data_IF_248326985284
#
_entry.id   IF_248326985284
#
_cell.length_a   1.000
_cell.length_b   1.000
_cell.length_c   1.000
_cell.angle_alpha   90.00
_cell.angle_beta   90.00
_cell.angle_gamma   90.00
#
_symmetry.space_group_name_H-M   'P 1'
#
loop_
_entity.id
_entity.type
_entity.pdbx_description
1 polymer ?
#
# COMPACT_ATOMS: atom_id res chain seq x y z
N UNK A 1 -23.17 -3.30 4.97
CA UNK A 1 -21.84 -3.83 4.09
C UNK A 1 -21.63 -2.65 2.83
N UNK A 2 -20.50 -2.00 3.12
CA UNK A 2 -20.27 -1.13 1.90
C UNK A 2 -19.06 -2.14 0.31
N UNK A 3 -19.76 -2.08 -0.47
CA UNK A 3 -19.20 -2.67 -1.30
C UNK A 3 -18.50 -1.55 -2.49
N UNK A 4 -17.32 -1.68 -3.09
CA UNK A 4 -16.36 -1.21 -3.93
C UNK A 4 -16.25 -1.55 -5.22
N UNK A 5 -16.56 -2.02 -6.25
CA UNK A 5 -16.28 -2.46 -7.76
C UNK A 5 -15.15 -2.21 -8.00
N UNK A 6 -14.22 -2.83 -8.50
CA UNK A 6 -12.91 -2.27 -8.89
C UNK A 6 -13.37 -3.25 -10.35
N UNK A 7 -12.83 -2.19 -11.71
CA UNK A 7 -12.71 -2.61 -12.97
C UNK A 7 -11.34 -2.35 -13.42
N UNK A 8 -10.81 -3.67 -13.79
CA UNK A 8 -9.28 -4.04 -13.75
C UNK A 8 -9.35 -5.13 -15.23
N UNK A 9 -8.25 -5.64 -15.36
CA UNK A 9 -7.86 -6.85 -16.38
C UNK A 9 -8.72 -8.26 -15.42
N UNK A 10 -8.79 -8.04 -14.32
CA UNK A 10 -9.74 -8.86 -13.65
C UNK A 10 -10.94 -7.71 -12.69
N UNK A 11 -12.37 -8.36 -12.67
CA UNK A 11 -13.15 -7.13 -12.26
C UNK A 11 -13.64 -7.88 -10.37
N UNK A 12 -13.22 -7.17 -9.17
CA UNK A 12 -13.15 -7.89 -7.98
C UNK A 12 -14.07 -6.85 -7.13
N UNK A 13 -14.69 -7.35 -5.91
CA UNK A 13 -15.27 -6.19 -4.82
C UNK A 13 -14.51 -6.39 -3.55
N UNK A 14 -14.16 -4.61 -3.55
CA UNK A 14 -13.59 -4.68 -1.99
C UNK A 14 -14.88 -4.57 -0.99
N UNK A 15 -14.85 -5.65 0.00
CA UNK A 15 -16.01 -5.47 0.90
C UNK A 15 -15.28 -4.71 2.22
N UNK A 16 -16.60 -3.52 3.46
CA UNK A 16 -15.83 -3.06 3.93
C UNK A 16 -16.92 -3.17 4.74
N UNK A 17 -16.80 -3.78 5.98
CA UNK A 17 -18.28 -4.13 7.29
C UNK A 17 -17.36 -4.74 8.40
N UNK A 18 -17.75 -4.11 9.80
CA UNK A 18 -16.78 -5.08 10.83
C UNK A 18 -17.75 -6.62 11.24
N UNK A 19 -16.67 -7.04 11.49
CA UNK A 19 -16.92 -8.54 10.91
C UNK A 19 -16.84 -9.07 10.46
N UNK A 20 -16.29 -9.08 9.34
CA UNK A 20 -16.31 -9.99 8.04
C UNK A 20 -15.24 -11.19 8.30
N UNK A 21 -14.09 -10.83 8.87
CA UNK A 21 -13.51 -12.09 8.67
C UNK A 21 -13.89 -13.42 9.46
N UNK A 22 -15.43 -13.11 10.60
CA UNK A 22 -15.40 -14.43 10.76
C UNK A 22 -16.36 -15.08 9.50
N UNK A 23 -16.87 -14.19 8.60
CA UNK A 23 -17.71 -14.59 6.93
C UNK A 23 -17.10 -14.49 6.34
N UNK A 24 -15.17 -14.38 6.07
CA UNK A 24 -14.58 -14.92 5.01
C UNK A 24 -14.77 -15.79 4.29
N UNK A 25 -14.99 -17.10 4.56
CA UNK A 25 -15.26 -18.14 4.24
C UNK A 25 -16.27 -18.22 3.29
N UNK A 26 -17.27 -17.30 3.70
CA UNK A 26 -19.07 -17.45 2.73
C UNK A 26 -18.75 -16.10 1.56
N UNK A 27 -17.60 -15.47 2.02
CA UNK A 27 -17.92 -14.34 0.58
C UNK A 27 -16.78 -14.68 0.05
N UNK A 28 -15.52 -15.49 0.47
CA UNK A 28 -14.81 -15.95 -0.74
C UNK A 28 -15.92 -16.87 -1.92
N UNK A 29 -16.76 -17.76 -1.10
CA UNK A 29 -17.32 -19.01 -1.98
C UNK A 29 -17.94 -18.82 -3.33
N UNK A 30 -18.67 -16.76 -2.79
CA UNK A 30 -19.58 -16.29 -3.84
C UNK A 30 -19.05 -16.08 -5.12
N UNK A 31 -16.89 -16.08 -4.94
CA UNK A 31 -16.10 -15.86 -6.20
C UNK A 31 -15.00 -16.84 -6.25
N UNK A 32 -15.04 -17.57 -5.32
CA UNK A 32 -14.46 -18.60 -5.43
C UNK A 32 -15.01 -20.37 -5.31
N UNK A 33 -14.97 -21.73 -5.74
CA UNK A 33 -15.66 -22.53 -5.06
C UNK A 33 -15.07 -23.10 -4.51
N UNK A 34 -15.31 -23.90 -3.45
CA UNK A 34 -14.52 -24.66 -2.30
C UNK A 34 -13.50 -25.73 -2.72
N UNK A 35 -12.80 -25.61 -2.51
CA UNK A 35 -11.04 -26.44 -2.82
C UNK A 35 -10.63 -26.58 -1.52
N UNK A 36 -8.78 -26.14 -2.09
CA UNK A 36 -8.18 -26.00 -1.27
C UNK A 36 -8.08 -24.52 -1.31
N UNK A 37 -7.43 -23.71 -0.05
CA UNK A 37 -7.67 -23.25 0.54
C UNK A 37 -5.92 -21.94 1.39
N UNK A 38 -5.22 -21.70 0.65
CA UNK A 38 -3.45 -21.68 1.74
C UNK A 38 -3.68 -20.05 2.24
N UNK A 39 -3.74 -20.24 3.67
CA UNK A 39 -3.33 -18.92 4.45
C UNK A 39 -1.89 -18.31 4.21
N UNK A 40 -1.93 -17.24 3.66
CA UNK A 40 -0.20 -17.10 3.98
C UNK A 40 -0.37 -15.65 4.74
N UNK A 41 0.31 -15.84 5.71
CA UNK A 41 0.47 -14.77 6.95
C UNK A 41 1.55 -14.45 7.12
N UNK A 42 1.60 -13.19 7.96
CA UNK A 42 3.30 -13.11 9.04
C UNK A 42 2.46 -13.75 10.24
N UNK A 43 3.57 -13.91 11.23
CA UNK A 43 3.78 -14.63 12.44
C UNK A 43 2.42 -13.85 13.33
N UNK A 44 3.00 -12.56 13.24
CA UNK A 44 2.12 -11.69 14.56
C UNK A 44 0.75 -11.56 14.32
N UNK A 45 0.26 -11.25 12.76
CA UNK A 45 -0.60 -11.25 12.56
C UNK A 45 -1.62 -12.72 12.54
N UNK A 46 -0.60 -14.11 11.93
CA UNK A 46 -1.33 -15.07 12.71
C UNK A 46 -2.05 -15.65 13.35
N UNK A 47 -1.51 -14.88 14.50
CA UNK A 47 -1.78 -15.54 15.79
C UNK A 47 -2.67 -15.04 16.48
N UNK A 48 -3.08 -13.57 15.90
CA UNK A 48 -4.17 -12.61 16.21
C UNK A 48 -5.53 -13.39 15.43
N UNK A 49 -5.44 -13.89 14.19
CA UNK A 49 -6.58 -14.15 13.21
C UNK A 49 -6.33 -15.42 12.58
N UNK A 50 -4.93 -15.66 12.80
CA UNK A 50 -5.62 -17.50 11.88
C UNK A 50 -6.28 -18.37 12.42
N UNK A 51 -6.69 -18.54 13.50
CA UNK A 51 -7.32 -19.72 13.60
C UNK A 51 -8.95 -19.30 13.15
N UNK A 52 -8.99 -18.18 13.74
CA UNK A 52 -10.83 -17.71 13.27
C UNK A 52 -11.19 -17.83 11.68
N UNK A 53 -9.95 -17.21 10.91
CA UNK A 53 -10.16 -17.43 9.35
C UNK A 53 -10.26 -18.82 8.70
N UNK A 54 -9.07 -19.54 9.55
CA UNK A 54 -9.16 -21.14 9.41
C UNK A 54 -10.59 -21.59 9.55
N UNK A 55 -11.43 -21.02 10.91
CA UNK A 55 -12.97 -21.69 11.08
C UNK A 55 -13.72 -20.79 9.96
N UNK A 56 -13.45 -19.97 9.73
CA UNK A 56 -14.60 -19.37 8.47
C UNK A 56 -14.60 -20.04 7.92
N UNK A 57 -13.19 -20.23 6.96
CA UNK A 57 -12.72 -21.19 5.76
C UNK A 57 -13.97 -22.37 5.22
N UNK A 58 -13.18 -23.11 6.94
CA UNK A 58 -13.58 -24.27 6.71
C UNK A 58 -15.25 -24.38 7.18
N UNK A 59 -15.69 -23.61 7.65
CA UNK A 59 -17.64 -23.84 7.81
C UNK A 59 -17.56 -23.63 6.37
N UNK A 60 -16.99 -22.79 5.64
CA UNK A 60 -17.55 -22.48 3.80
C UNK A 60 -17.16 -24.17 2.92
N UNK A 61 -16.51 -24.54 3.66
CA UNK A 61 -16.55 -26.29 2.83
C UNK A 61 -14.65 -26.15 2.39
N UNK A 62 -14.03 -25.11 2.47
CA UNK A 62 -12.43 -25.17 2.27
C UNK A 62 -11.36 -25.69 2.88
N UNK A 63 -10.74 -26.49 2.58
CA UNK A 63 -9.74 -27.72 3.13
C UNK A 63 -8.02 -26.23 3.34
N UNK A 64 -8.00 -25.91 4.74
CA UNK A 64 -6.96 -25.06 4.59
C UNK A 64 -5.47 -25.66 4.90
N UNK A 65 -4.75 -24.69 4.61
CA UNK A 65 -3.43 -24.79 4.93
C UNK A 65 -2.64 -23.87 5.29
N UNK A 66 -1.66 -23.58 6.19
CA UNK A 66 -1.27 -22.12 6.60
C UNK A 66 0.34 -22.12 6.55
N UNK A 67 0.72 -21.08 6.02
CA UNK A 67 2.19 -20.84 5.57
C UNK A 67 2.74 -19.58 6.82
N UNK A 68 3.33 -19.41 7.63
CA UNK A 68 3.59 -18.08 8.13
C UNK A 68 5.29 -18.00 7.96
N UNK A 69 5.69 -17.03 7.48
CA UNK A 69 6.46 -16.16 8.34
C UNK A 69 6.96 -14.75 9.26
N UNK A 70 8.32 -14.81 9.39
CA UNK A 70 8.95 -13.73 10.24
C UNK A 70 7.66 -12.11 10.28
N UNK A 71 7.23 -11.39 10.59
CA UNK A 71 6.60 -10.34 10.39
C UNK A 71 7.79 -8.97 9.80
N UNK A 72 7.27 -8.23 9.19
CA UNK A 72 7.95 -7.42 8.48
C UNK A 72 9.25 -7.49 7.07
N UNK A 73 9.38 -6.44 6.73
CA UNK A 73 10.11 -5.56 5.28
C UNK A 73 10.76 -6.69 5.15
N UNK A 74 12.09 -7.23 5.93
CA UNK A 74 12.87 -8.09 5.56
C UNK A 74 12.39 -9.56 5.29
N UNK A 75 11.50 -10.10 5.35
CA UNK A 75 10.55 -11.50 4.92
C UNK A 75 10.13 -11.26 3.26
N UNK A 76 9.97 -9.95 2.70
CA UNK A 76 9.39 -10.10 1.74
C UNK A 76 10.73 -10.09 0.71
N UNK A 77 11.24 -10.91 0.64
CA UNK A 77 12.40 -11.42 -0.36
C UNK A 77 12.12 -12.82 -1.61
N UNK A 78 13.26 -13.10 -2.38
CA UNK A 78 12.68 -14.43 -3.11
C UNK A 78 13.05 -15.56 -2.17
N UNK A 79 13.62 -15.45 -0.96
CA UNK A 79 13.93 -16.95 -0.41
C UNK A 79 12.46 -16.99 -0.10
N UNK A 80 11.78 -16.35 1.23
CA UNK A 80 10.18 -16.57 1.25
C UNK A 80 9.08 -16.66 0.16
N UNK A 81 9.46 -15.91 -0.46
CA UNK A 81 8.73 -16.40 -2.30
C UNK A 81 8.98 -17.68 -2.24
N UNK A 82 9.92 -18.71 -2.36
CA UNK A 82 10.64 -19.96 -3.07
C UNK A 82 9.86 -20.89 -2.01
N UNK A 83 10.08 -20.13 -0.56
CA UNK A 83 9.40 -21.13 0.01
C UNK A 83 7.43 -21.07 0.09
N UNK A 84 6.90 -20.34 -0.10
CA UNK A 84 5.52 -20.13 -0.42
C UNK A 84 5.39 -21.01 -1.55
N UNK A 85 5.97 -21.17 -2.49
CA UNK A 85 6.21 -21.66 -3.65
C UNK A 85 5.88 -23.08 -3.27
N UNK A 86 7.04 -23.52 -2.96
CA UNK A 86 7.33 -25.29 -2.35
C UNK A 86 6.36 -25.25 -0.91
N UNK A 87 5.50 -24.98 -0.30
CA UNK A 87 4.54 -25.30 0.40
C UNK A 87 3.29 -25.37 -0.43
N UNK A 88 2.98 -24.39 -1.39
CA UNK A 88 1.53 -25.06 -2.56
C UNK A 88 2.13 -26.41 -3.49
N UNK A 89 3.21 -26.57 -3.60
CA UNK A 89 3.93 -27.45 -3.93
C UNK A 89 4.33 -29.17 -3.66
N UNK A 90 3.92 -28.66 -1.85
CA UNK A 90 3.89 -29.92 -1.00
C UNK A 90 2.65 -30.57 -0.60
N UNK A 91 1.71 -29.05 -0.60
CA UNK A 91 0.18 -29.47 -0.57
C UNK A 91 -0.24 -29.95 -1.48
N UNK A 92 0.28 -29.89 -2.71
CA UNK A 92 -0.76 -30.39 -4.47
C UNK A 92 -1.29 -29.41 -4.17
N UNK A 93 -1.40 -28.32 -4.41
CA UNK A 93 -2.12 -26.98 -4.68
C UNK A 93 -2.50 -26.54 -5.74
N UNK A 94 -3.81 -26.71 -6.81
CA UNK A 94 -3.67 -26.49 -7.83
C UNK A 94 -4.57 -25.47 -8.70
N UNK A 95 -4.79 -24.90 -9.68
CA UNK A 95 -5.20 -23.72 -10.87
C UNK A 95 -6.20 -23.41 -10.19
N UNK A 96 -7.31 -24.15 -9.62
CA UNK A 96 -8.29 -23.78 -9.12
C UNK A 96 -8.87 -23.69 -7.33
N UNK A 97 -7.41 -23.99 -6.94
CA UNK A 97 -7.64 -23.70 -5.37
C UNK A 97 -7.15 -21.87 -5.38
N UNK A 98 -7.13 -21.49 -3.74
CA UNK A 98 -7.26 -19.83 -3.61
C UNK A 98 -6.07 -20.12 -2.72
N UNK A 99 -5.25 -18.27 -2.57
CA UNK A 99 -3.90 -17.96 -1.71
C UNK A 99 -4.82 -16.91 -1.43
N UNK A 100 -5.26 -17.27 0.05
CA UNK A 100 -5.56 -16.21 1.16
C UNK A 100 -4.84 -15.32 1.80
N UNK A 101 -4.34 -14.10 1.72
CA UNK A 101 -3.27 -13.09 2.11
C UNK A 101 -4.20 -12.92 3.34
N UNK A 102 -3.93 -13.23 3.96
CA UNK A 102 -3.93 -12.38 5.68
C UNK A 102 -2.92 -12.09 6.28
N UNK A 103 -2.97 -10.68 6.71
CA UNK A 103 -1.88 -9.99 6.94
C UNK A 103 -1.97 -8.09 5.91
N UNK A 104 -0.40 -7.68 6.51
CA UNK A 104 -0.34 -6.38 5.76
C UNK A 104 0.35 -6.44 4.25
N UNK A 105 0.62 -4.97 3.86
CA UNK A 105 1.34 -4.88 2.55
C UNK A 105 2.24 -6.02 2.06
N UNK A 106 3.03 -6.25 2.96
CA UNK A 106 3.99 -7.00 2.47
C UNK A 106 3.43 -8.66 2.31
N UNK A 107 2.32 -9.04 3.24
CA UNK A 107 1.82 -10.78 3.10
C UNK A 107 1.14 -10.50 1.58
N UNK A 108 0.78 -9.18 1.38
CA UNK A 108 -0.49 -9.26 0.22
C UNK A 108 0.61 -9.08 -0.91
N UNK A 109 1.53 -8.56 -1.39
CA UNK A 109 2.28 -8.24 -2.12
C UNK A 109 3.47 -10.16 -2.59
N UNK A 110 3.74 -10.56 -1.62
CA UNK A 110 4.06 -12.09 -1.28
C UNK A 110 3.70 -13.07 -1.70
N UNK A 111 2.12 -12.92 -1.47
CA UNK A 111 0.96 -13.49 -1.49
C UNK A 111 0.55 -13.70 -2.58
N UNK A 112 0.22 -12.61 -2.98
CA UNK A 112 -0.17 -11.65 -4.44
C UNK A 112 0.42 -12.53 -5.51
N UNK A 113 1.97 -11.96 -5.34
CA UNK A 113 2.95 -12.59 -6.53
C UNK A 113 3.29 -14.17 -6.68
N UNK A 114 3.07 -15.20 -5.48
CA UNK A 114 2.80 -16.46 -5.27
C UNK A 114 1.72 -17.09 -6.36
N UNK A 115 0.42 -16.48 -5.72
CA UNK A 115 -0.44 -16.75 -6.46
C UNK A 115 -0.26 -16.74 -7.96
N UNK A 116 0.57 -15.50 -8.42
CA UNK A 116 0.59 -15.00 -9.95
C UNK A 116 1.02 -16.16 -10.71
N UNK A 117 2.04 -16.72 -10.50
CA UNK A 117 3.36 -17.13 -10.89
C UNK A 117 2.89 -19.08 -10.51
N UNK A 118 2.58 -19.53 -9.50
CA UNK A 118 2.87 -21.20 -8.76
C UNK A 118 1.11 -21.45 -10.68
N UNK A 119 1.74 -22.12 -10.91
CA UNK A 119 0.95 -22.86 -12.06
C UNK A 119 0.29 -21.80 -13.32
N UNK A 120 1.17 -21.01 -13.06
CA UNK A 120 0.87 -19.76 -14.38
C UNK A 120 -0.40 -19.27 -13.71
N UNK A 121 -0.59 -18.75 -12.75
CA UNK A 121 -1.99 -18.39 -11.76
C UNK A 121 -2.58 -19.16 -11.39
N UNK A 122 -3.35 -18.78 -10.01
CA UNK A 122 -4.02 -19.26 -9.27
C UNK A 122 -4.98 -18.42 -8.60
N UNK A 123 -6.01 -19.13 -7.83
CA UNK A 123 -7.10 -17.96 -7.33
C UNK A 123 -6.30 -17.51 -5.72
N UNK A 124 -6.36 -15.89 -5.81
CA UNK A 124 -6.27 -14.81 -4.74
C UNK A 124 -6.75 -13.79 -4.16
N UNK A 125 -7.01 -14.52 -2.61
CA UNK A 125 -7.91 -13.01 -2.19
C UNK A 125 -6.92 -12.25 -1.19
N UNK A 126 -7.62 -11.58 -0.57
CA UNK A 126 -6.78 -10.19 0.46
C UNK A 126 -7.88 -10.20 1.36
N UNK A 127 -7.32 -10.27 2.76
CA UNK A 127 -7.96 -9.91 4.34
C UNK A 127 -7.28 -8.55 4.72
N UNK A 128 -6.53 -8.23 4.50
CA UNK A 128 -5.64 -6.72 4.90
C UNK A 128 -6.01 -6.34 6.62
N UNK A 129 -4.99 -6.57 7.09
CA UNK A 129 -5.49 -5.95 8.16
C UNK A 129 -4.17 -4.95 9.07
N UNK A 130 -4.01 -4.42 8.20
CA UNK A 130 -3.22 -3.14 8.51
C UNK A 130 -3.93 -1.64 7.82
N UNK A 131 -3.64 -0.51 8.59
CA UNK A 131 -4.45 0.48 7.75
C UNK A 131 -4.04 0.58 6.09
N UNK A 132 -2.79 0.45 6.19
CA UNK A 132 -2.13 0.77 4.68
C UNK A 132 -2.96 -0.42 3.91
N UNK A 133 -2.52 -1.46 4.69
CA UNK A 133 -3.19 -2.73 3.11
C UNK A 133 -5.05 -2.07 3.17
N UNK A 134 -5.65 -1.97 3.82
CA UNK A 134 -7.01 -1.71 3.79
C UNK A 134 -7.16 -0.44 3.00
N UNK A 135 -6.12 0.39 2.90
CA UNK A 135 -6.94 1.72 2.06
C UNK A 135 -5.49 1.92 0.34
N UNK A 136 -5.09 1.33 0.99
CA UNK A 136 -4.08 1.02 -0.72
C UNK A 136 -3.69 0.15 -0.92
N UNK A 137 -2.85 -0.61 -0.17
CA UNK A 137 -1.90 -1.51 -1.07
C UNK A 137 -2.44 -3.46 -1.58
N UNK A 138 -4.00 -3.40 -0.90
CA UNK A 138 -4.97 -4.51 -1.05
C UNK A 138 -5.31 -4.22 -2.64
N UNK A 139 -5.93 -2.96 -3.41
CA UNK A 139 -6.11 -2.41 -4.55
C UNK A 139 -5.26 -2.16 -5.40
N UNK A 140 -5.04 -2.54 -6.86
CA UNK A 140 -4.69 -2.34 -8.04
C UNK A 140 -3.66 -3.43 -8.27
N UNK A 141 -3.71 -4.41 -8.02
CA UNK A 141 -2.75 -5.57 -8.36
C UNK A 141 -1.30 -5.69 -8.16
N UNK A 142 -0.77 -4.50 -7.90
CA UNK A 142 0.89 -4.45 -7.70
C UNK A 142 0.81 -5.60 -6.61
N UNK A 143 1.76 -6.47 -6.86
CA UNK A 143 1.71 -7.22 -5.64
C UNK A 143 4.03 -8.03 -6.67
N UNK A 144 4.57 -7.90 -5.89
CA UNK A 144 6.00 -7.97 -6.02
C UNK A 144 7.02 -8.47 -4.64
N UNK A 145 8.03 -9.04 -4.56
CA UNK A 145 9.24 -9.16 -3.85
C UNK A 145 10.38 -8.14 -4.21
N UNK A 146 11.46 -7.82 -2.54
CA UNK A 146 11.99 -7.10 -2.87
C UNK A 146 13.44 -7.98 -3.30
N UNK A 147 14.56 -7.03 -4.20
CA UNK A 147 15.78 -7.47 -4.56
C UNK A 147 16.49 -7.18 -3.72
N UNK A 148 18.05 -7.40 -3.65
CA UNK A 148 19.19 -6.72 -2.88
C UNK A 148 19.27 -5.51 -3.85
N UNK A 149 18.88 -5.27 -4.79
CA UNK A 149 19.34 -4.03 -5.64
C UNK A 149 17.94 -2.92 -5.44
N UNK A 150 16.85 -3.11 -4.94
CA UNK A 150 16.07 -2.12 -4.27
C UNK A 150 14.74 -2.93 -4.23
N UNK A 151 13.60 -2.17 -3.64
CA UNK A 151 12.49 -2.93 -3.57
C UNK A 151 11.26 -2.87 -4.59
N UNK A 152 10.63 -4.02 -4.90
CA UNK A 152 9.53 -4.28 -5.22
C UNK A 152 9.83 -4.32 -7.10
N UNK A 153 10.91 -4.75 -6.97
CA UNK A 153 11.71 -5.26 -8.53
C UNK A 153 10.99 -6.34 -8.95
N UNK A 154 10.52 -7.58 -8.22
CA UNK A 154 10.54 -8.41 -8.89
C UNK A 154 8.87 -9.01 -8.67
N UNK A 155 8.28 -9.17 -9.98
CA UNK A 155 6.30 -8.79 -9.17
C UNK A 155 5.47 -9.56 -10.39
N UNK A 156 4.42 -9.45 -10.06
CA UNK A 156 3.32 -8.95 -11.35
C UNK A 156 2.37 -8.22 -11.01
N UNK A 157 1.42 -7.58 -11.96
CA UNK A 157 0.53 -7.31 -12.08
C UNK A 157 -0.80 -8.22 -11.83
N UNK A 158 -1.56 -8.54 -10.60
CA UNK A 158 -1.75 -9.78 -10.30
C UNK A 158 -3.12 -8.89 -9.27
N UNK A 159 -4.60 -9.25 -10.22
CA UNK A 159 -5.61 -8.63 -9.55
C UNK A 159 -6.39 -9.60 -8.53
N UNK A 160 -6.82 -10.11 -7.33
CA UNK A 160 -7.49 -10.39 -6.48
C UNK A 160 -8.74 -11.08 -6.64
N UNK A 161 -9.60 -11.72 -6.21
CA UNK A 161 -10.81 -11.95 -6.51
C UNK A 161 -11.30 -11.33 -5.90
N UNK A 162 -11.63 -10.81 -4.53
CA UNK A 162 -12.24 -10.05 -3.44
C UNK A 162 -11.01 -9.42 -2.12
N UNK A 163 -11.64 -8.71 -1.99
CA UNK A 163 -10.93 -8.05 -0.72
C UNK A 163 -11.59 -8.37 0.02
N UNK A 164 -11.70 -8.28 1.47
CA UNK A 164 -12.57 -8.63 2.36
C UNK A 164 -11.61 -7.70 3.53
N UNK A 165 -11.85 -6.35 3.94
CA UNK A 165 -11.69 -5.57 4.96
C UNK A 165 -12.83 -5.20 5.77
N UNK A 166 -11.87 -6.09 7.10
CA UNK A 166 -12.41 -6.12 8.75
C UNK A 166 -11.85 -5.47 9.37
N UNK A 167 -12.63 -3.74 9.62
CA UNK A 167 -11.95 -2.51 10.63
C UNK A 167 -11.98 -3.49 11.98
N UNK A 168 -12.50 -4.13 12.22
CA UNK A 168 -12.05 -5.04 13.78
C UNK A 168 -10.46 -5.35 13.79
N UNK A 169 -9.56 -5.38 12.49
CA UNK A 169 -8.53 -6.20 13.01
C UNK A 169 -7.48 -5.40 13.14
N UNK A 170 -8.01 -3.57 12.90
CA UNK A 170 -7.00 -2.81 12.87
C UNK A 170 -7.26 -1.96 14.46
N UNK A 171 -7.98 -2.65 15.35
CA UNK A 171 -8.00 -2.52 16.98
C UNK A 171 -6.70 -2.73 17.49
N UNK A 172 -6.16 -3.99 16.81
CA UNK A 172 -4.88 -4.39 17.51
C UNK A 172 -3.36 -4.27 16.53
N UNK A 173 -3.83 -3.09 16.27
CA UNK A 173 -2.93 -2.55 15.05
C UNK A 173 -1.48 -1.53 16.04
N UNK A 174 -0.29 -1.65 16.07
CA UNK A 174 0.48 -1.25 16.81
C UNK A 174 0.67 0.28 16.26
N UNK A 175 0.68 1.35 17.22
CA UNK A 175 0.60 2.88 16.63
C UNK A 175 1.13 3.48 15.59
N UNK A 176 2.22 3.09 15.70
CA UNK A 176 3.39 3.32 14.19
C UNK A 176 2.46 2.26 13.05
N UNK A 177 1.98 1.74 12.80
CA UNK A 177 1.29 0.95 11.95
C UNK A 177 0.25 1.98 11.54
N UNK A 178 -0.74 2.39 12.57
CA UNK A 178 -1.78 2.77 12.12
C UNK A 178 -1.19 4.44 11.65
N UNK A 179 -0.48 5.21 12.12
CA UNK A 179 0.40 5.74 11.76
C UNK A 179 0.59 6.14 9.95
N UNK A 180 1.16 4.82 9.76
CA UNK A 180 1.70 5.07 8.22
C UNK A 180 0.49 4.95 7.34
N UNK A 181 -0.36 3.87 7.72
CA UNK A 181 -1.79 3.79 7.22
C UNK A 181 -2.37 5.63 6.91
N UNK A 182 -2.45 6.40 7.99
CA UNK A 182 -2.87 8.01 8.22
C UNK A 182 -2.01 8.50 6.85
N UNK A 183 -0.66 8.12 6.80
CA UNK A 183 -0.13 9.16 5.93
C UNK A 183 -0.53 8.42 4.78
N UNK A 184 -0.44 7.59 4.13
CA UNK A 184 -1.20 7.53 2.43
C UNK A 184 -2.74 8.49 2.57
N UNK A 185 -3.60 8.53 3.82
CA UNK A 185 -4.55 8.23 3.88
C UNK A 185 -4.71 10.39 3.88
N UNK A 186 -3.83 10.64 4.17
CA UNK A 186 -3.57 11.99 4.47
C UNK A 186 -3.28 12.44 2.74
N UNK A 187 -2.24 11.88 1.79
CA UNK A 187 -1.91 11.55 0.36
C UNK A 187 -3.00 11.46 -0.36
N UNK A 188 -4.25 10.82 -0.25
CA UNK A 188 -5.67 10.48 -1.27
C UNK A 188 -6.03 11.63 -0.82
N UNK A 189 -6.16 12.73 0.08
CA UNK A 189 -6.85 13.63 0.19
C UNK A 189 -6.06 14.87 -0.13
N UNK A 190 -4.99 14.73 -0.12
CA UNK A 190 -3.97 15.64 -1.19
C UNK A 190 -4.49 15.74 -2.41
N UNK A 191 -4.44 14.48 -3.22
CA UNK A 191 -4.18 14.11 -4.53
C UNK A 191 -5.74 14.53 -5.34
N UNK A 192 -6.85 14.74 -4.76
CA UNK A 192 -7.91 15.09 -5.06
C UNK A 192 -9.53 15.18 -5.17
N UNK A 193 -9.01 15.23 -3.13
CA UNK A 193 -10.33 15.70 -2.44
C UNK A 193 -10.02 16.29 -1.33
N UNK A 194 -10.50 17.52 -1.26
CA UNK A 194 -10.04 18.72 -0.54
C UNK A 194 -11.41 18.88 0.70
N UNK A 195 -12.60 18.30 0.23
CA UNK A 195 -13.49 17.69 1.25
C UNK A 195 -13.39 16.89 2.07
N UNK A 196 -12.17 16.09 1.86
CA UNK A 196 -11.85 14.77 2.81
C UNK A 196 -10.87 15.08 3.46
N UNK A 197 -9.84 15.73 3.03
CA UNK A 197 -8.93 16.75 4.10
C UNK A 197 -9.39 17.74 5.28
N UNK A 198 -10.84 18.11 4.72
CA UNK A 198 -12.01 18.77 6.26
C UNK A 198 -11.65 17.53 7.36
N UNK A 199 -12.76 16.76 6.64
CA UNK A 199 -13.42 15.63 7.35
C UNK A 199 -12.46 15.09 8.46
N UNK A 200 -11.03 14.56 8.06
CA UNK A 200 -9.82 14.42 8.27
C UNK A 200 -9.16 14.96 9.76
N UNK A 201 -9.65 16.75 10.01
CA UNK A 201 -9.34 17.21 10.34
C UNK A 201 -10.48 17.09 12.15
N UNK A 202 -11.95 17.08 11.40
CA UNK A 202 -13.02 17.17 12.27
C UNK A 202 -12.73 15.72 13.10
N UNK A 203 -12.91 14.71 12.44
CA UNK A 203 -12.98 13.66 12.61
C UNK A 203 -11.94 12.42 13.02
N UNK A 204 -11.64 11.85 13.85
CA UNK A 204 -10.03 10.93 13.58
C UNK A 204 -10.16 9.50 13.20
N UNK A 205 -9.54 9.63 12.27
CA UNK A 205 -9.33 8.16 11.18
C UNK A 205 -10.29 6.99 11.73
N UNK A 206 -9.76 6.63 13.63
CA UNK A 206 -10.14 5.41 14.00
C UNK A 206 -11.69 5.87 14.45
N UNK A 207 -12.52 6.75 14.55
CA UNK A 207 -13.73 6.64 14.75
C UNK A 207 -15.00 6.47 12.98
N UNK A 208 -14.33 6.24 12.20
CA UNK A 208 -14.31 5.79 10.91
C UNK A 208 -13.71 5.48 9.67
N UNK A 209 -13.24 4.38 10.21
CA UNK A 209 -12.59 3.86 9.61
C UNK A 209 -13.00 2.90 8.00
N UNK A 210 -14.84 2.67 8.04
CA UNK A 210 -15.66 1.94 7.01
C UNK A 210 -15.31 3.30 6.10
N UNK A 211 -15.60 4.55 6.15
CA UNK A 211 -15.92 5.73 5.75
C UNK A 211 -14.74 5.66 4.58
N UNK A 212 -13.57 5.69 5.58
CA UNK A 212 -12.16 5.87 5.65
C UNK A 212 -11.68 5.31 4.28
N UNK A 213 -11.91 3.94 4.34
CA UNK A 213 -11.24 2.79 3.70
C UNK A 213 -12.22 2.77 2.64
N UNK A 214 -13.39 3.41 2.49
CA UNK A 214 -14.55 3.51 1.02
C UNK A 214 -13.91 4.47 0.47
N UNK A 215 -13.91 6.12 0.82
CA UNK A 215 -13.30 7.22 0.55
C UNK A 215 -11.79 6.71 -0.72
N UNK A 216 -11.21 6.33 0.29
CA UNK A 216 -9.93 5.90 -0.45
C UNK A 216 -9.36 4.54 -1.64
N UNK A 217 -10.12 3.86 -1.43
CA UNK A 217 -10.69 2.99 -1.59
C UNK A 217 -11.20 3.35 -3.51
N UNK A 218 -12.14 3.73 -3.37
CA UNK A 218 -12.97 4.49 -4.12
C UNK A 218 -11.86 5.08 -5.61
N UNK A 219 -11.03 6.28 -4.59
CA UNK A 219 -10.31 7.06 -5.24
C UNK A 219 -9.03 6.13 -5.93
N UNK A 220 -8.77 5.39 -5.27
CA UNK A 220 -7.33 4.27 -6.00
C UNK A 220 -8.37 3.73 -7.36
N UNK A 221 -9.90 3.05 -6.98
CA UNK A 221 -10.20 2.33 -8.29
C UNK A 221 -10.21 3.36 -9.20
N UNK A 222 -10.82 4.46 -9.14
CA UNK A 222 -10.35 5.93 -10.42
C UNK A 222 -9.47 6.04 -10.75
N UNK A 223 -8.47 5.87 -10.45
CA UNK A 223 -7.01 5.87 -10.59
C UNK A 223 -6.54 4.35 -11.62
N UNK A 224 -6.92 3.44 -10.54
CA UNK A 224 -6.53 2.45 -11.60
C UNK A 224 -7.33 1.46 -12.38
N UNK A 225 -8.45 2.22 -12.66
CA UNK A 225 -9.45 2.22 -13.91
C UNK A 225 -9.11 2.62 -14.77
N UNK A 226 -8.52 3.61 -14.47
CA UNK A 226 -8.22 4.59 -15.47
C UNK A 226 -6.61 3.98 -16.46
N UNK A 227 -5.63 3.60 -15.57
CA UNK A 227 -4.14 3.29 -15.96
C UNK A 227 -3.70 2.29 -14.87
N UNK A 228 -3.91 0.78 -14.88
CA UNK A 228 -3.76 -0.39 -14.56
C UNK A 228 -2.33 -0.30 -14.56
N UNK A 229 -1.53 0.12 -15.41
CA UNK A 229 -0.44 -0.71 -15.32
C UNK A 229 0.83 0.17 -15.03
N UNK A 230 0.43 1.46 -14.27
CA UNK A 230 1.06 3.01 -14.57
C UNK A 230 2.38 3.49 -15.08
N UNK A 231 1.42 3.86 -16.39
CA UNK A 231 2.47 4.38 -17.62
C UNK A 231 2.01 5.61 -17.66
N UNK A 232 0.85 5.98 -17.03
CA UNK A 232 0.33 7.71 -16.89
C UNK A 232 0.01 8.34 -15.71
N UNK A 233 -1.20 8.17 -15.20
CA UNK A 233 -2.29 8.98 -14.35
C UNK A 233 -1.83 8.43 -13.31
N UNK A 234 -1.75 6.65 -13.32
CA UNK A 234 -1.55 6.21 -11.53
C UNK A 234 0.33 6.64 -10.76
N UNK A 235 0.88 7.27 -11.65
CA UNK A 235 1.85 8.22 -11.48
C UNK A 235 1.68 9.41 -10.31
N UNK A 236 0.68 9.48 -10.28
CA UNK A 236 -0.01 10.44 -9.11
C UNK A 236 -0.32 9.76 -7.83
N UNK A 237 -0.57 8.74 -7.67
CA UNK A 237 -0.10 7.97 -6.19
C UNK A 237 1.73 8.06 -5.56
N UNK A 238 1.95 8.64 -6.41
CA UNK A 238 3.82 8.85 -6.03
C UNK A 238 4.28 10.40 -5.27
N UNK A 239 3.01 10.83 -4.89
CA UNK A 239 2.99 11.76 -4.12
C UNK A 239 3.52 11.67 -2.75
N UNK A 240 4.79 12.35 -2.87
CA UNK A 240 5.84 12.30 -1.40
C UNK A 240 6.85 11.02 -1.55
N UNK A 241 6.14 10.04 -2.47
CA UNK A 241 6.95 9.03 -2.67
C UNK A 241 8.63 8.92 -3.16
N UNK A 242 9.07 9.97 -4.00
CA UNK A 242 10.00 10.52 -4.33
C UNK A 242 11.26 10.76 -3.85
N UNK A 243 10.56 11.71 -2.84
CA UNK A 243 11.57 12.01 -1.43
C UNK A 243 11.23 11.18 -0.10
N UNK A 244 10.29 10.44 -0.14
CA UNK A 244 9.96 8.97 0.73
C UNK A 244 10.85 7.83 0.91
N UNK A 245 10.92 7.43 -0.40
CA UNK A 245 11.68 6.14 -1.14
C UNK A 245 13.70 6.26 -0.58
N UNK A 246 13.67 7.78 -1.50
CA UNK A 246 15.52 8.11 -0.75
C UNK A 246 15.51 8.12 0.84
N UNK A 247 14.12 8.83 1.73
CA UNK A 247 14.73 8.49 3.31
C UNK A 247 14.53 7.15 3.84
N UNK A 248 13.79 6.48 3.48
CA UNK A 248 13.56 5.00 4.20
C UNK A 248 15.09 4.32 3.77
N UNK A 249 15.02 4.01 1.86
CA UNK A 249 16.40 3.79 1.85
C UNK A 249 17.68 4.26 2.78
N UNK A 250 17.56 5.59 2.85
CA UNK A 250 19.22 6.33 4.15
C UNK A 250 18.83 5.63 5.54
N UNK A 251 17.67 5.26 5.69
CA UNK A 251 17.59 4.68 6.81
C UNK A 251 17.31 3.08 7.39
N UNK A 252 18.18 2.39 6.09
CA UNK A 252 18.57 1.26 6.52
C UNK A 252 16.66 1.03 6.65
N UNK A 253 15.49 1.47 6.05
CA UNK A 253 14.52 0.57 6.12
C UNK A 253 13.52 0.24 7.64
N UNK A 254 14.77 1.31 8.41
CA UNK A 254 14.37 1.46 9.96
C UNK A 254 12.86 2.75 10.32
N UNK A 255 12.84 3.47 9.05
CA UNK A 255 11.75 4.36 9.69
C UNK A 255 10.87 3.34 8.35
N UNK A 256 9.24 3.96 9.06
CA UNK A 256 8.44 3.26 8.17
C UNK A 256 7.80 4.09 7.06
N UNK A 257 7.21 2.78 5.98
CA UNK A 257 6.66 3.92 4.95
C UNK A 257 6.32 5.18 4.76
N UNK A 258 5.39 5.19 5.98
CA UNK A 258 4.42 5.97 6.01
C UNK A 258 4.56 7.39 6.87
N UNK A 259 5.70 7.32 7.53
CA UNK A 259 6.77 8.47 7.81
C UNK A 259 7.38 8.77 6.97
N UNK A 260 8.34 7.66 5.94
CA UNK A 260 9.22 8.27 5.27
C UNK A 260 7.96 9.03 4.17
N UNK A 261 6.52 8.60 3.47
CA UNK A 261 5.89 8.93 2.47
C UNK A 261 5.33 10.59 3.13
N UNK A 262 5.31 10.21 4.52
CA UNK A 262 5.10 11.75 4.81
C UNK A 262 6.27 12.82 5.00
N UNK A 263 7.19 12.57 5.47
CA UNK A 263 8.83 13.52 5.17
C UNK A 263 8.50 14.08 3.50
N UNK A 264 8.16 13.37 2.59
CA UNK A 264 8.46 13.16 1.31
C UNK A 264 7.20 14.34 0.69
N UNK A 265 6.03 13.87 1.29
CA UNK A 265 4.66 15.37 0.67
C UNK A 265 5.37 16.49 1.39
N UNK A 266 6.33 16.52 2.94
CA UNK A 266 6.07 17.99 2.91
C UNK A 266 7.11 18.41 2.34
N UNK A 267 8.17 17.68 2.07
CA UNK A 267 9.81 18.14 1.45
C UNK A 267 9.11 18.48 -0.30
N UNK A 268 8.35 17.91 -1.14
CA UNK A 268 7.76 17.83 -1.98
C UNK A 268 7.04 19.66 -1.86
N UNK A 269 6.14 19.67 -1.17
CA UNK A 269 5.17 20.58 -0.90
C UNK A 269 5.55 22.56 -0.28
N UNK A 270 6.90 21.98 0.33
CA UNK A 270 7.56 23.23 0.54
C UNK A 270 8.48 23.73 -0.55
N UNK A 271 9.03 22.89 -1.61
CA UNK A 271 9.81 22.99 -2.73
C UNK A 271 8.82 23.67 -3.94
N UNK A 272 7.71 23.36 -3.83
CA UNK A 272 6.35 23.95 -4.44
C UNK A 272 6.23 25.12 -3.94
N UNK A 273 6.30 25.53 -2.68
CA UNK A 273 5.61 26.81 -2.52
C UNK A 273 7.15 27.85 -2.30
N UNK A 274 8.26 27.49 -2.51
CA UNK A 274 9.64 28.15 -3.00
C UNK A 274 9.36 28.48 -4.36
N UNK A 275 9.12 27.45 -5.54
CA UNK A 275 8.79 27.75 -6.57
C UNK A 275 7.62 28.52 -7.35
N UNK A 276 6.65 29.05 -6.26
CA UNK A 276 5.49 29.62 -6.33
C UNK A 276 4.62 28.71 -7.04
N UNK A 277 4.46 27.44 -7.57
CA UNK A 277 3.63 26.39 -7.75
C UNK A 277 2.04 25.98 -6.69
N UNK A 278 2.93 26.30 -5.15
CA UNK A 278 1.56 25.90 -4.20
C UNK A 278 2.01 26.96 -3.32
N UNK A 279 0.41 27.77 -2.75
CA UNK A 279 0.42 28.66 -1.79
C UNK A 279 0.80 28.12 -0.16
N UNK A 280 1.37 29.23 0.51
CA UNK A 280 1.81 28.54 1.90
C UNK A 280 0.72 28.42 3.07
N UNK A 281 -0.44 28.44 2.35
CA UNK A 281 -1.49 28.03 3.46
C UNK A 281 -1.58 26.33 3.28
N UNK A 282 -1.80 26.58 1.69
CA UNK A 282 -1.46 24.60 1.57
C UNK A 282 -0.21 24.09 2.48
N UNK A 283 0.99 24.43 2.41
CA UNK A 283 1.97 23.64 2.97
C UNK A 283 1.65 23.77 4.85
N UNK A 284 1.14 24.91 5.12
CA UNK A 284 0.98 25.41 6.64
C UNK A 284 -0.02 24.27 6.96
N UNK A 285 -1.26 23.81 6.06
CA UNK A 285 -2.38 22.78 6.44
C UNK A 285 -1.45 21.49 6.29
N UNK A 286 -0.86 20.94 5.84
CA UNK A 286 -0.67 19.89 5.38
C UNK A 286 0.61 19.60 6.51
N UNK A 287 1.04 20.21 6.84
CA UNK A 287 2.38 19.96 7.98
C UNK A 287 1.05 20.46 9.11
N UNK A 288 0.23 20.75 9.24
CA UNK A 288 -0.15 20.88 10.37
C UNK A 288 -1.25 19.63 10.86
N UNK A 289 -1.74 19.02 9.47
CA UNK A 289 -2.48 17.72 9.92
C UNK A 289 -1.36 16.37 9.88
N UNK A 290 -0.27 16.32 9.37
CA UNK A 290 0.52 15.49 9.24
C UNK A 290 0.98 15.41 11.10
N UNK A 291 1.64 16.42 11.77
CA UNK A 291 1.89 16.48 13.23
C UNK A 291 0.56 16.05 13.64
N UNK A 292 -0.70 16.34 13.68
CA UNK A 292 -2.08 15.81 14.35
C UNK A 292 -2.12 14.37 14.00
N UNK A 293 -1.73 13.69 13.28
CA UNK A 293 -1.11 11.95 13.13
C UNK A 293 -0.08 11.40 13.53
N UNK A 294 0.66 12.78 13.75
CA UNK A 294 2.10 12.15 14.85
C UNK A 294 2.92 11.60 13.53
N UNK A 295 3.05 12.45 12.70
CA UNK A 295 3.94 12.08 11.34
C UNK A 295 4.85 12.82 11.32
N UNK A 296 6.31 12.67 11.13
CA UNK A 296 7.63 13.42 10.87
C UNK A 296 6.99 13.94 9.70
N UNK A 297 7.65 15.35 9.52
CA UNK A 297 7.51 16.79 8.59
C UNK A 297 9.26 17.08 7.74
N UNK A 298 10.10 15.96 8.70
CA UNK A 298 11.44 16.41 8.49
C UNK A 298 12.23 15.52 8.63
N UNK A 299 13.63 15.28 7.96
CA UNK A 299 14.59 14.18 7.83
C UNK A 299 16.12 15.02 8.10
N UNK A 300 17.11 14.06 8.78
CA UNK A 300 18.18 14.66 9.34
C UNK A 300 19.30 13.97 8.67
N UNK A 301 18.71 13.34 7.29
CA UNK A 301 19.60 12.67 6.75
C UNK A 301 20.26 13.86 5.29
N UNK A 302 21.25 14.13 5.59
CA UNK A 302 22.33 14.88 3.93
C UNK A 302 21.80 15.13 2.80
N UNK A 303 21.35 16.52 2.13
CA UNK A 303 21.27 16.16 1.01
C UNK A 303 22.17 15.14 0.26
N UNK A 304 22.95 15.66 0.00
CA UNK A 304 24.02 14.41 -0.68
C UNK A 304 23.35 12.72 -0.43
N UNK A 305 23.42 12.07 0.56
CA UNK A 305 23.22 10.43 0.51
C UNK A 305 21.53 10.65 0.53
N UNK A 306 20.92 11.53 0.13
CA UNK A 306 19.54 11.43 -0.71
C UNK A 306 19.20 11.48 -1.38
N UNK A 307 20.16 12.27 -2.64
CA UNK A 307 20.46 12.46 -3.80
C UNK A 307 20.96 10.95 -4.55
N UNK A 308 21.66 10.31 -3.71
CA UNK A 308 22.49 9.20 -4.33
C UNK A 308 21.54 8.23 -3.76
N UNK A 309 20.74 8.19 -3.05
CA UNK A 309 19.44 6.73 -2.70
C UNK A 309 18.54 6.81 -3.99
N UNK A 310 18.36 8.13 -4.33
CA UNK A 310 16.73 8.47 -6.04
C UNK A 310 17.72 7.98 -6.53
N UNK A 311 18.92 8.38 -6.85
CA UNK A 311 19.39 7.63 -8.57
C UNK A 311 19.59 6.58 -8.62
N UNK A 312 19.62 5.82 -7.00
CA UNK A 312 20.10 4.12 -7.56
C UNK A 312 19.02 3.04 -7.49
N UNK A 313 17.52 3.85 -7.61
CA UNK A 313 16.27 3.82 -7.20
C UNK A 313 15.57 3.69 -9.09
N UNK A 314 15.76 4.66 -9.30
CA UNK A 314 15.39 5.39 -10.77
C UNK A 314 16.88 4.81 -11.67
N UNK A 315 16.68 4.32 -12.18
CA UNK A 315 17.50 3.74 -13.49
C UNK A 315 16.99 4.56 -14.83
N UNK A 316 17.16 5.59 -14.70
CA UNK A 316 16.15 6.75 -15.51
C UNK A 316 16.09 6.36 -17.41
N UNK A 317 14.92 6.17 -17.68
CA UNK A 317 14.89 5.81 -19.05
C UNK A 317 14.85 7.54 -19.48
N UNK A 318 15.97 7.63 -20.09
CA UNK A 318 15.88 9.27 -20.92
C UNK A 318 16.65 10.58 -20.10
N UNK A 319 16.99 10.15 -18.91
CA UNK A 319 17.76 11.39 -18.13
C UNK A 319 16.21 12.55 -17.69
N UNK A 320 15.10 11.30 -17.04
CA UNK A 320 14.09 12.56 -16.93
C UNK A 320 13.08 11.78 -15.86
N UNK A 321 12.39 12.19 -14.83
CA UNK A 321 11.51 11.96 -13.96
C UNK A 321 10.53 12.29 -13.99
N UNK A 322 9.33 11.98 -12.90
CA UNK A 322 8.37 12.69 -12.56
C UNK A 322 7.48 12.90 -11.38
N UNK A 323 7.64 14.00 -11.38
CA UNK A 323 7.72 14.57 -9.63
C UNK A 323 5.96 14.96 -9.34
N UNK A 324 5.29 14.21 -8.44
CA UNK A 324 3.99 15.02 -8.15
C UNK A 324 4.19 15.91 -7.17
N UNK A 325 3.54 16.66 -7.52
CA UNK A 325 3.88 18.44 -7.12
C UNK A 325 2.33 18.78 -6.53
N UNK A 326 2.10 19.01 -5.52
CA UNK A 326 0.40 19.58 -5.14
C UNK A 326 0.57 21.20 -5.58
N UNK A 327 -0.85 21.94 -6.01
CA UNK A 327 -0.89 22.64 -6.69
C UNK A 327 -1.60 23.53 -5.71
N UNK A 328 -2.70 22.61 -4.72
CA UNK A 328 -3.38 23.26 -3.77
C UNK A 328 -4.35 21.42 -2.87
N UNK A 329 -4.77 21.59 -1.62
CA UNK A 329 -4.78 20.27 -1.31
C UNK A 329 -6.29 19.97 -1.84
N UNK A 330 -6.29 19.22 -2.55
CA UNK A 330 -7.10 18.24 -3.43
C UNK A 330 -6.65 18.48 -4.75
N UNK A 331 -5.80 18.88 -5.00
CA UNK A 331 -5.08 19.20 -6.43
C UNK A 331 -3.65 19.06 -6.55
N UNK A 332 -3.09 18.08 -7.74
CA UNK A 332 -1.70 18.12 -7.82
C UNK A 332 -1.46 18.42 -9.03
N UNK A 333 0.03 18.25 -9.50
CA UNK A 333 0.24 18.31 -11.22
C UNK A 333 1.76 17.22 -11.05
N UNK A 334 1.90 16.88 -12.17
CA UNK A 334 3.04 15.93 -12.79
C UNK A 334 3.66 16.61 -13.39
N UNK A 335 5.14 17.08 -12.73
CA UNK A 335 6.00 17.62 -13.55
C UNK A 335 7.02 16.89 -13.84
N UNK A 336 7.39 17.09 -15.06
CA UNK A 336 8.34 16.32 -15.53
C UNK A 336 10.27 16.97 -15.54
N UNK A 337 10.99 16.75 -15.23
CA UNK A 337 12.16 17.20 -14.25
C UNK A 337 13.57 16.07 -14.65
N UNK A 338 14.87 16.93 -15.56
CA UNK A 338 15.98 16.35 -15.51
C UNK A 338 16.11 15.87 -14.22
N UNK A 339 16.51 14.89 -14.48
CA UNK A 339 17.13 14.26 -12.62
C UNK A 339 18.17 15.17 -12.31
N UNK A 340 19.07 15.70 -12.67
CA UNK A 340 19.84 16.67 -12.04
C UNK A 340 19.29 17.65 -11.52
N UNK A 341 18.18 17.90 -11.87
CA UNK A 341 17.34 18.78 -10.98
C UNK A 341 16.31 18.56 -9.69
N UNK A 342 16.88 17.42 -9.70
CA UNK A 342 16.13 17.13 -8.29
C UNK A 342 16.89 17.42 -6.96
N UNK A 343 18.30 17.56 -7.03
CA UNK A 343 18.81 17.99 -5.99
C UNK A 343 18.31 19.70 -5.65
N UNK A 344 18.26 20.68 -6.68
CA UNK A 344 17.55 21.77 -6.05
C UNK A 344 16.08 21.42 -5.90
N UNK A 345 15.13 20.37 -6.35
CA UNK A 345 13.99 19.75 -5.82
C UNK A 345 13.84 19.64 -4.18
N UNK A 346 14.85 19.11 -3.60
CA UNK A 346 15.41 18.69 -2.47
C UNK A 346 15.87 19.72 -1.65
N UNK A 347 16.63 20.75 -2.17
CA UNK A 347 16.97 22.16 -1.53
C UNK A 347 16.27 23.13 -1.17
N UNK A 348 15.28 23.05 -2.75
CA UNK A 348 14.15 23.90 -2.27
C UNK A 348 12.89 23.85 -1.34
N UNK A 349 13.01 22.42 -0.52
CA UNK A 349 11.97 21.17 0.15
C UNK A 349 12.70 21.24 1.74
N UNK A 350 14.05 22.02 1.80
CA UNK A 350 14.51 21.95 3.21
C UNK A 350 15.61 21.57 3.29
N UNK A 351 16.55 20.48 2.56
CA UNK A 351 16.89 19.23 2.90
C UNK A 351 18.33 20.22 2.67
N UNK A 352 19.21 19.53 3.90
CA UNK A 352 20.27 20.61 3.90
C UNK A 352 21.59 19.29 3.69
#
# INVERSE_FOLDING_TARGET
>A
MRSIHIKASREYDVLVEHGLLDRAGELLREVSAPGMAAIVSDDTVYALYGERTIKALEKAGYRVHSFTFPAGEGSKNLSTYADVLHFLGEHRFSRSDVVVALGGGVVGDLAGFAAATYQRGMGFAQIPTTLLAAVDSSVGGKTAVDLPTGKNQAGSFYQPCIVICDPNTLETLPEEQYRCGCAEIIKYSMLGNAAFFEELYKTPVREQYEHVIEVCVQMKRDIVGADEYDLGRRRTLNLGHTFGHAVEQCSDFSLLHGEAVAIGMATVTRAAVKRGICGEETLARLLDILRRYGLPTETGYPLDKLYEAELVDKKISGGKMHLIVPEKIGQVCMETIPVEALRDWMQDGGIR
#
